data_IF_694882172494
#
_entry.id   IF_694882172494
#
_cell.length_a   1.000
_cell.length_b   1.000
_cell.length_c   1.000
_cell.angle_alpha   90.00
_cell.angle_beta   90.00
_cell.angle_gamma   90.00
#
_symmetry.space_group_name_H-M   'P 1'
#
loop_
_entity.id
_entity.type
_entity.pdbx_description
1 polymer ?
#
# COMPACT_ATOMS: atom_id res chain seq x y z
N UNK A 1 11.83 14.07 10.50
CA UNK A 1 11.17 14.69 9.30
C UNK A 1 12.12 13.91 7.89
N UNK A 2 13.76 13.72 7.71
CA UNK A 2 13.76 13.04 6.39
C UNK A 2 13.75 11.69 6.67
N UNK A 3 13.90 11.14 7.81
CA UNK A 3 13.48 9.53 7.85
C UNK A 3 12.34 9.47 7.52
N UNK A 4 11.57 9.57 7.19
CA UNK A 4 9.89 9.10 6.86
C UNK A 4 9.50 9.48 4.88
N UNK A 5 10.82 10.35 4.26
CA UNK A 5 10.23 10.77 2.93
C UNK A 5 10.68 9.54 2.14
N UNK A 6 11.56 8.96 2.46
CA UNK A 6 11.98 7.69 1.86
C UNK A 6 10.81 6.51 1.77
N UNK A 7 10.47 5.97 2.87
CA UNK A 7 9.50 5.05 3.41
C UNK A 7 8.27 5.36 2.80
N UNK A 8 7.89 6.85 2.96
CA UNK A 8 6.36 7.55 2.21
C UNK A 8 6.82 7.21 0.56
N UNK A 9 7.77 7.75 -0.17
CA UNK A 9 8.12 7.63 -1.28
C UNK A 9 8.15 6.05 -2.28
N UNK A 10 8.37 5.03 -1.57
CA UNK A 10 8.61 3.92 -1.74
C UNK A 10 6.98 3.35 -1.81
N UNK A 11 6.44 3.86 -0.93
CA UNK A 11 4.81 3.65 -0.58
C UNK A 11 4.21 3.72 -1.69
N UNK A 12 3.92 5.14 -1.97
CA UNK A 12 3.28 6.12 -3.17
C UNK A 12 3.79 5.30 -4.69
N UNK A 13 4.71 4.60 -4.71
CA UNK A 13 5.38 3.94 -6.06
C UNK A 13 4.73 2.15 -5.87
N UNK A 14 4.53 1.99 -4.93
CA UNK A 14 4.13 0.64 -4.85
C UNK A 14 2.66 0.67 -4.86
N UNK A 15 1.59 1.57 -4.45
CA UNK A 15 0.26 1.94 -4.61
C UNK A 15 0.59 2.39 -5.71
N UNK A 16 1.08 2.87 -6.75
CA UNK A 16 0.85 3.35 -7.77
C UNK A 16 1.12 1.74 -9.05
N UNK A 17 1.81 1.38 -8.66
CA UNK A 17 1.93 -0.30 -9.06
C UNK A 17 0.91 -1.00 -9.08
N UNK A 18 0.74 -1.54 -7.67
CA UNK A 18 -0.47 -1.82 -7.68
C UNK A 18 -1.77 -1.66 -8.04
N UNK A 19 -2.42 -0.24 -7.76
CA UNK A 19 -3.53 0.08 -8.92
C UNK A 19 -3.21 -0.10 -10.25
N UNK A 20 -2.08 0.11 -11.17
CA UNK A 20 -2.36 -0.12 -12.63
C UNK A 20 -2.13 -1.51 -12.93
N UNK A 21 -1.58 -2.18 -11.33
CA UNK A 21 -2.12 -3.84 -12.04
C UNK A 21 -3.57 -4.41 -11.43
N UNK A 22 -4.35 -3.42 -10.74
CA UNK A 22 -5.38 -3.63 -10.46
C UNK A 22 -6.70 -3.60 -12.10
N UNK A 23 -5.63 -2.37 -12.81
CA UNK A 23 -6.73 -1.75 -13.29
C UNK A 23 -6.56 -3.04 -14.98
N UNK A 24 -5.09 -2.99 -14.71
CA UNK A 24 -4.97 -4.12 -16.08
C UNK A 24 -5.72 -5.32 -15.95
N UNK A 25 -5.67 -5.80 -14.78
CA UNK A 25 -6.49 -7.18 -14.27
C UNK A 25 -7.72 -7.27 -14.52
N UNK A 26 -8.38 -6.09 -13.98
CA UNK A 26 -9.44 -5.72 -14.22
C UNK A 26 -10.33 -5.51 -15.70
N UNK A 27 -9.49 -5.20 -16.85
CA UNK A 27 -9.66 -5.20 -18.12
C UNK A 27 -9.36 -6.67 -19.00
N UNK A 28 -8.67 -7.36 -18.33
CA UNK A 28 -8.30 -8.27 -18.62
C UNK A 28 -9.54 -9.60 -18.80
N UNK A 29 -10.10 -9.71 -17.42
CA UNK A 29 -10.82 -9.86 -16.90
C UNK A 29 -12.47 -10.27 -17.28
N UNK A 30 -12.44 -8.65 -17.83
CA UNK A 30 -13.68 -8.44 -18.51
C UNK A 30 -13.49 -9.10 -20.28
N UNK A 31 -12.11 -8.73 -20.63
CA UNK A 31 -12.32 -9.16 -21.86
C UNK A 31 -12.07 -11.08 -22.11
N UNK A 32 -12.03 -11.33 -20.84
CA UNK A 32 -12.45 -13.38 -20.77
C UNK A 32 -13.40 -13.50 -20.64
N UNK A 33 -14.45 -12.40 -19.97
CA UNK A 33 -15.41 -12.84 -19.93
C UNK A 33 -15.48 -13.56 -18.41
N UNK A 34 -14.72 -13.42 -17.70
CA UNK A 34 -14.67 -14.40 -15.99
C UNK A 34 -15.98 -14.41 -15.77
N UNK A 35 -16.00 -15.19 -14.47
CA UNK A 35 -17.65 -15.35 -13.59
C UNK A 35 -17.08 -14.27 -12.64
N UNK A 36 -18.03 -13.19 -12.49
CA UNK A 36 -17.99 -12.24 -11.75
C UNK A 36 -17.55 -12.88 -9.86
N UNK A 37 -17.62 -14.08 -9.70
CA UNK A 37 -17.16 -14.97 -8.31
C UNK A 37 -15.52 -14.15 -8.57
N UNK A 38 -15.00 -14.76 -9.36
CA UNK A 38 -13.34 -15.05 -9.35
C UNK A 38 -12.92 -14.02 -9.46
N UNK A 39 -13.67 -12.50 -10.38
CA UNK A 39 -13.27 -11.31 -10.36
C UNK A 39 -13.25 -10.50 -9.20
N UNK A 40 -14.31 -10.77 -8.07
CA UNK A 40 -14.51 -10.38 -6.98
C UNK A 40 -13.21 -10.45 -6.19
N UNK A 41 -12.95 -12.05 -5.91
CA UNK A 41 -12.09 -12.80 -5.31
C UNK A 41 -10.63 -12.04 -5.55
N UNK A 42 -10.10 -12.14 -6.83
CA UNK A 42 -8.86 -11.59 -7.57
C UNK A 42 -8.77 -9.53 -7.16
N UNK A 43 -9.75 -9.39 -7.14
CA UNK A 43 -9.66 -7.60 -6.92
C UNK A 43 -9.74 -7.32 -5.53
N UNK A 44 -10.55 -8.38 -4.40
CA UNK A 44 -10.69 -8.31 -2.85
C UNK A 44 -9.63 -8.55 -2.52
N UNK A 45 -8.38 -9.78 -2.98
CA UNK A 45 -6.70 -9.23 -2.65
C UNK A 45 -6.10 -8.60 -2.88
N UNK A 46 -6.18 -7.49 -4.11
CA UNK A 46 -5.27 -6.67 -4.60
C UNK A 46 -5.77 -5.27 -3.40
N UNK A 47 -7.26 -5.31 -3.41
CA UNK A 47 -7.22 -4.23 -2.37
C UNK A 47 -6.87 -4.50 -0.94
N UNK A 48 -7.40 -5.65 -0.62
CA UNK A 48 -6.40 -6.09 0.53
C UNK A 48 -5.27 -6.12 0.71
N UNK A 49 -3.91 -6.74 0.01
CA UNK A 49 -2.89 -5.90 -0.11
C UNK A 49 -2.22 -4.73 -0.01
N UNK A 50 -3.24 -3.50 -0.95
CA UNK A 50 -3.24 -2.11 -0.34
C UNK A 50 -3.55 -1.75 1.03
N UNK A 51 -4.68 -1.86 1.34
CA UNK A 51 -4.86 -1.78 2.48
C UNK A 51 -4.15 -1.60 3.73
N UNK A 52 -3.53 -3.69 3.36
CA UNK A 52 -2.21 -3.55 4.05
C UNK A 52 -0.75 -2.77 4.05
N UNK A 53 -0.16 -2.65 2.81
CA UNK A 53 0.91 -1.42 2.57
C UNK A 53 0.68 -0.32 3.46
N UNK A 54 -0.52 0.24 2.70
CA UNK A 54 -1.30 1.87 4.14
C UNK A 54 -1.14 1.28 5.64
N UNK A 55 -1.23 0.52 6.22
CA UNK A 55 -1.50 -0.08 7.49
C UNK A 55 0.36 0.30 7.79
N UNK A 56 1.34 -0.58 6.92
CA UNK A 56 2.70 -0.83 7.57
C UNK A 56 2.76 0.06 7.08
N UNK A 57 2.52 1.12 6.71
CA UNK A 57 3.08 2.47 6.51
C UNK A 57 3.19 3.27 7.25
N UNK A 58 1.91 3.38 7.42
CA UNK A 58 1.62 4.37 8.86
C UNK A 58 1.88 4.27 9.99
N UNK A 59 2.41 2.37 10.61
CA UNK A 59 2.90 2.15 11.64
C UNK A 59 4.49 2.36 11.57
N UNK A 60 5.26 1.88 10.38
CA UNK A 60 6.63 2.64 9.99
C UNK A 60 6.70 4.19 11.07
N UNK A 61 5.48 4.82 10.16
CA UNK A 61 5.60 6.47 10.20
C UNK A 61 5.57 6.74 12.13
N UNK A 62 4.95 5.90 12.70
CA UNK A 62 4.52 6.05 13.93
C UNK A 62 5.47 5.92 14.76
N UNK A 63 6.61 4.84 14.44
CA UNK A 63 7.76 4.27 14.97
C UNK A 63 9.10 5.12 14.90
N UNK A 64 8.86 5.68 13.44
CA UNK A 64 9.97 6.73 13.48
C UNK A 64 9.76 8.35 13.91
N UNK A 65 8.49 8.62 14.64
CA UNK A 65 8.20 9.30 15.09
C UNK A 65 8.63 9.54 16.85
N UNK A 66 8.32 8.17 17.12
CA UNK A 66 8.36 8.32 19.00
C UNK A 66 10.25 8.10 19.12
N UNK A 67 10.55 7.40 17.77
CA UNK A 67 12.11 7.44 18.08
C UNK A 67 12.75 8.98 17.75
N UNK A 68 12.22 9.33 17.20
CA UNK A 68 12.63 11.28 17.06
C UNK A 68 12.46 11.90 18.42
N UNK A 69 11.42 11.28 19.27
CA UNK A 69 11.30 11.80 20.28
C UNK A 69 11.34 11.46 21.89
N UNK A 70 11.77 9.98 22.05
CA UNK A 70 12.78 9.54 22.60
C UNK A 70 13.89 10.11 22.99
N UNK A 71 14.51 10.34 21.71
CA UNK A 71 16.33 11.49 21.57
C UNK A 71 16.11 12.41 21.95
N UNK A 72 14.78 13.47 21.49
CA UNK A 72 14.35 14.91 21.91
C UNK A 72 14.82 14.92 23.99
N UNK A 73 13.95 13.44 24.33
CA UNK A 73 13.98 13.96 25.43
C UNK A 73 15.38 13.56 26.21
N UNK A 74 16.42 13.20 25.98
CA UNK A 74 17.51 12.99 26.39
C UNK A 74 18.43 14.30 26.63
N UNK A 75 18.18 15.48 26.04
CA UNK A 75 18.97 16.70 26.40
C UNK A 75 18.00 17.78 26.70
#
# INVERSE_FOLDING_TARGET
MRKMIAPIIIVILLLLYLSSYLYGITRALDFYHMPIIIRLVVVGVIIALIVLVIYILIQRLKEIKEEDEDDLGKY
#
